data_IF_935085698845
#
_entry.id   IF_935085698845
#
_cell.length_a   1.000
_cell.length_b   1.000
_cell.length_c   1.000
_cell.angle_alpha   90.00
_cell.angle_beta   90.00
_cell.angle_gamma   90.00
#
_symmetry.space_group_name_H-M   'P 1'
#
loop_
_entity.id
_entity.type
_entity.pdbx_description
1 polymer ?
#
# COMPACT_ATOMS: atom_id res chain seq x y z
N UNK A 1 -20.37 6.65 65.58
CA UNK A 1 -19.55 6.60 64.03
C UNK A 1 -19.47 5.19 63.62
N UNK A 2 -21.37 4.45 62.90
CA UNK A 2 -21.17 3.09 63.00
C UNK A 2 -20.96 2.78 61.65
N UNK A 3 -20.00 1.91 61.60
CA UNK A 3 -19.54 1.24 60.10
C UNK A 3 -20.59 0.35 60.03
N UNK A 4 -21.57 0.15 59.04
CA UNK A 4 -22.74 -0.49 57.63
C UNK A 4 -21.58 -1.17 56.87
N UNK A 5 -21.94 -2.20 57.52
CA UNK A 5 -21.56 -3.66 56.92
C UNK A 5 -22.01 -4.30 56.32
N UNK A 6 -22.92 -4.46 55.10
CA UNK A 6 -24.04 -5.46 54.67
C UNK A 6 -24.27 -4.95 53.33
N UNK A 7 -23.72 -6.05 52.46
CA UNK A 7 -24.24 -7.31 51.80
C UNK A 7 -23.73 -7.68 50.79
N UNK A 8 -23.53 -9.09 50.74
CA UNK A 8 -23.31 -9.60 49.56
C UNK A 8 -24.62 -10.10 49.02
N UNK A 9 -24.39 -11.09 48.12
CA UNK A 9 -25.22 -12.27 47.17
C UNK A 9 -25.28 -11.53 45.87
N UNK A 10 -24.79 -12.33 44.58
CA UNK A 10 -24.37 -13.99 44.94
C UNK A 10 -24.47 -14.43 43.50
N UNK A 11 -24.06 -15.71 43.58
CA UNK A 11 -24.08 -16.67 41.91
C UNK A 11 -22.58 -16.67 41.64
N UNK A 12 -21.76 -16.69 42.44
CA UNK A 12 -20.81 -18.43 41.91
C UNK A 12 -21.72 -19.58 41.88
N UNK A 13 -21.67 -20.13 40.48
CA UNK A 13 -22.32 -21.25 40.21
C UNK A 13 -22.06 -22.10 38.75
N UNK A 14 -21.11 -23.32 38.79
CA UNK A 14 -20.79 -24.21 38.07
C UNK A 14 -20.14 -23.54 36.79
N UNK A 15 -19.20 -24.49 35.94
CA UNK A 15 -18.05 -25.30 36.38
C UNK A 15 -16.65 -25.75 35.55
N UNK A 16 -15.96 -26.03 35.48
CA UNK A 16 -15.03 -26.52 34.90
C UNK A 16 -15.09 -27.32 33.39
N UNK A 17 -15.46 -27.72 31.90
CA UNK A 17 -15.18 -28.34 31.59
C UNK A 17 -13.91 -29.16 30.95
N UNK A 18 -13.43 -30.16 31.77
CA UNK A 18 -12.43 -31.08 31.84
C UNK A 18 -12.06 -31.77 30.52
N UNK A 19 -11.07 -32.06 29.85
CA UNK A 19 -10.63 -32.56 28.84
C UNK A 19 -11.05 -33.89 28.90
N UNK A 20 -10.95 -35.07 28.08
CA UNK A 20 -10.94 -36.56 27.52
C UNK A 20 -12.02 -37.36 26.87
N UNK A 21 -12.40 -37.63 25.85
CA UNK A 21 -13.55 -38.69 25.45
C UNK A 21 -13.20 -38.83 24.11
N UNK A 22 -12.62 -39.53 23.38
CA UNK A 22 -12.18 -39.96 22.33
C UNK A 22 -13.50 -41.10 21.73
N UNK A 23 -13.85 -40.81 20.37
CA UNK A 23 -14.91 -41.83 19.87
C UNK A 23 -14.64 -41.58 18.34
N UNK A 24 -14.03 -42.51 17.63
CA UNK A 24 -13.80 -43.05 16.53
C UNK A 24 -15.50 -43.65 15.69
N UNK A 25 -16.04 -42.59 14.61
CA UNK A 25 -16.35 -43.60 13.19
C UNK A 25 -16.27 -42.91 12.23
N UNK A 26 -15.58 -43.67 11.36
CA UNK A 26 -15.53 -43.11 9.68
C UNK A 26 -16.81 -44.21 9.41
N UNK A 27 -16.90 -43.63 8.13
CA UNK A 27 -17.25 -44.03 7.05
C UNK A 27 -17.21 -43.15 5.62
N UNK A 28 -16.53 -42.90 4.76
CA UNK A 28 -16.81 -44.21 3.43
C UNK A 28 -17.34 -42.85 2.57
N UNK A 29 -16.44 -42.54 1.39
CA UNK A 29 -16.62 -42.90 0.40
C UNK A 29 -17.75 -41.93 -0.76
N UNK A 30 -17.35 -41.68 -1.79
CA UNK A 30 -17.47 -41.66 -2.77
C UNK A 30 -17.19 -40.27 -3.47
N UNK A 31 -16.29 -39.93 -4.90
CA UNK A 31 -15.74 -40.21 -5.63
C UNK A 31 -15.86 -39.60 -6.99
N UNK A 32 -15.09 -38.94 -7.62
CA UNK A 32 -14.83 -38.75 -9.35
C UNK A 32 -15.52 -37.87 -9.70
N UNK A 33 -14.89 -36.79 -10.15
CA UNK A 33 -14.63 -37.03 -11.54
C UNK A 33 -13.55 -35.96 -12.02
N UNK A 34 -13.02 -36.57 -12.89
CA UNK A 34 -11.48 -35.93 -13.17
C UNK A 34 -11.74 -35.15 -14.88
N UNK A 35 -11.12 -34.41 -14.51
CA UNK A 35 -11.57 -33.32 -16.37
C UNK A 35 -10.35 -32.73 -16.25
N UNK A 36 -9.10 -33.75 -17.24
CA UNK A 36 -7.92 -33.54 -17.62
C UNK A 36 -8.13 -32.54 -19.03
N UNK A 37 -8.19 -31.72 -19.86
CA UNK A 37 -8.10 -31.62 -20.99
C UNK A 37 -7.80 -30.24 -21.78
N UNK A 38 -5.69 -29.69 -21.88
CA UNK A 38 -5.40 -29.24 -22.45
C UNK A 38 -5.15 -29.26 -23.60
N UNK A 39 -5.51 -29.43 -25.04
CA UNK A 39 -5.20 -29.31 -26.62
C UNK A 39 -6.23 -28.48 -27.63
N UNK A 40 -5.60 -27.20 -27.94
CA UNK A 40 -4.78 -26.95 -28.61
C UNK A 40 -5.59 -26.36 -29.64
N UNK A 41 -5.66 -25.57 -30.80
CA UNK A 41 -6.12 -24.87 -32.26
C UNK A 41 -7.02 -24.19 -32.18
N UNK A 42 -7.14 -22.75 -32.38
CA UNK A 42 -6.69 -22.36 -34.17
C UNK A 42 -7.40 -22.49 -35.14
N UNK A 43 -8.83 -21.82 -35.69
CA UNK A 43 -8.52 -21.84 -36.99
C UNK A 43 -9.95 -20.61 -37.17
N UNK A 44 -9.52 -19.48 -37.73
CA UNK A 44 -10.37 -18.57 -37.90
C UNK A 44 -11.26 -18.47 -39.25
N UNK A 45 -12.48 -18.31 -39.08
CA UNK A 45 -13.43 -17.99 -40.88
C UNK A 45 -14.45 -16.89 -40.57
N UNK A 46 -14.11 -16.06 -41.23
CA UNK A 46 -15.07 -14.78 -41.43
C UNK A 46 -16.00 -14.34 -40.90
N UNK A 47 -16.97 -13.37 -40.60
CA UNK A 47 -18.00 -11.90 -40.98
C UNK A 47 -18.65 -12.69 -42.16
N UNK A 48 -19.62 -11.84 -42.64
CA UNK A 48 -20.38 -10.71 -42.27
C UNK A 48 -22.04 -10.37 -42.13
N UNK A 49 -22.21 -9.02 -41.42
CA UNK A 49 -23.41 -8.36 -41.09
C UNK A 49 -23.93 -7.63 -39.75
N UNK A 50 -24.49 -6.39 -40.43
CA UNK A 50 -24.31 -5.41 -40.56
C UNK A 50 -25.11 -4.40 -39.79
N UNK A 51 -24.58 -3.21 -39.05
CA UNK A 51 -24.51 -2.14 -38.98
C UNK A 51 -23.72 -1.05 -38.73
N UNK A 52 -23.53 -0.38 -40.25
CA UNK A 52 -22.93 0.77 -40.59
C UNK A 52 -24.34 1.63 -40.72
N UNK A 53 -24.61 2.77 -40.33
CA UNK A 53 -24.28 3.97 -41.83
C UNK A 53 -24.67 4.87 -40.91
N UNK A 54 -24.06 6.11 -40.67
CA UNK A 54 -24.26 7.80 -41.36
C UNK A 54 -23.25 8.67 -40.37
N UNK A 55 -22.32 8.79 -40.94
CA UNK A 55 -21.25 10.46 -40.20
C UNK A 55 -21.78 10.86 -41.91
N UNK A 56 -22.25 12.33 -41.24
CA UNK A 56 -22.14 13.38 -42.75
C UNK A 56 -21.76 14.75 -42.27
N UNK A 57 -21.25 15.73 -42.14
CA UNK A 57 -20.09 16.88 -42.29
C UNK A 57 -20.83 16.89 -43.57
N UNK A 58 -20.94 18.40 -44.09
CA UNK A 58 -20.27 19.62 -42.91
C UNK A 58 -20.61 21.11 -43.19
N UNK A 59 -20.29 21.97 -42.79
CA UNK A 59 -19.78 23.79 -43.45
C UNK A 59 -21.18 25.06 -42.98
N UNK A 60 -19.86 25.72 -42.34
CA UNK A 60 -19.80 26.83 -42.45
C UNK A 60 -20.91 28.07 -42.30
N UNK A 61 -21.01 29.58 -41.73
CA UNK A 61 -20.07 30.54 -42.38
C UNK A 61 -20.67 31.53 -41.10
N UNK A 62 -19.68 32.85 -40.68
CA UNK A 62 -19.83 33.96 -40.53
C UNK A 62 -19.85 34.50 -38.65
N UNK A 63 -19.36 35.34 -38.19
CA UNK A 63 -18.74 36.51 -38.15
C UNK A 63 -17.91 36.73 -36.74
N UNK A 64 -16.96 37.61 -37.52
CA UNK A 64 -16.02 38.49 -37.06
C UNK A 64 -16.24 39.56 -36.34
N UNK A 65 -15.94 40.37 -35.26
CA UNK A 65 -15.22 41.73 -35.87
C UNK A 65 -13.60 41.89 -35.18
N UNK A 66 -12.68 41.99 -36.01
CA UNK A 66 -11.62 42.59 -35.96
C UNK A 66 -12.18 44.20 -35.74
N UNK A 67 -10.80 44.84 -34.68
CA UNK A 67 -10.48 46.08 -34.80
C UNK A 67 -9.06 46.05 -34.33
N UNK A 68 -8.01 46.69 -35.26
CA UNK A 68 -6.82 46.56 -34.74
C UNK A 68 -6.06 47.40 -33.83
N UNK A 69 -4.77 48.09 -34.16
CA UNK A 69 -4.11 48.02 -32.52
C UNK A 69 -3.13 49.06 -32.27
N UNK A 70 -2.25 49.17 -31.08
CA UNK A 70 -1.47 49.64 -30.63
C UNK A 70 0.28 49.02 -30.15
N UNK A 71 1.09 49.35 -30.30
CA UNK A 71 2.70 49.05 -30.22
C UNK A 71 3.14 49.55 -28.75
N UNK A 72 3.21 49.04 -28.12
CA UNK A 72 4.97 49.07 -27.45
C UNK A 72 6.31 48.44 -26.79
N UNK A 73 6.86 48.15 -26.63
CA UNK A 73 7.42 47.32 -25.69
C UNK A 73 8.25 47.17 -25.16
N UNK A 74 8.46 46.52 -24.05
CA UNK A 74 9.63 46.61 -22.71
C UNK A 74 10.16 45.05 -22.73
N UNK A 75 11.38 45.20 -23.06
CA UNK A 75 12.27 44.51 -22.70
C UNK A 75 13.15 44.39 -21.32
N UNK A 76 12.93 43.88 -20.76
CA UNK A 76 13.76 42.86 -19.68
C UNK A 76 14.13 41.27 -20.09
N UNK A 77 15.06 40.78 -20.15
CA UNK A 77 16.19 40.55 -20.01
C UNK A 77 16.81 40.35 -18.55
N UNK A 78 16.77 39.32 -18.02
CA UNK A 78 17.82 38.82 -16.90
C UNK A 78 17.61 36.94 -17.18
N UNK A 79 18.62 36.58 -17.98
CA UNK A 79 19.69 35.26 -17.90
C UNK A 79 19.13 34.41 -17.05
N UNK A 80 18.97 33.31 -17.41
CA UNK A 80 19.69 31.96 -17.37
C UNK A 80 21.19 32.31 -16.48
N UNK A 81 21.20 31.25 -15.33
CA UNK A 81 21.90 30.65 -15.25
C UNK A 81 21.49 28.67 -14.91
N UNK A 82 22.53 28.09 -15.89
CA UNK A 82 22.40 27.14 -15.99
C UNK A 82 23.53 27.09 -14.93
N UNK A 83 24.17 26.61 -13.32
CA UNK A 83 25.16 26.56 -12.61
C UNK A 83 25.00 24.93 -12.92
N UNK A 84 25.81 24.08 -12.91
CA UNK A 84 26.02 22.50 -12.93
C UNK A 84 27.31 23.07 -11.64
N UNK A 85 26.75 22.47 -10.51
CA UNK A 85 27.77 22.05 -9.41
C UNK A 85 27.51 21.12 -8.33
N UNK A 86 27.90 19.85 -8.51
CA UNK A 86 27.68 18.69 -8.30
C UNK A 86 28.31 18.66 -6.62
N UNK A 87 27.91 18.25 -5.80
CA UNK A 87 28.74 18.18 -4.54
C UNK A 87 27.68 18.30 -3.21
N UNK A 88 27.06 17.56 -2.96
CA UNK A 88 26.75 17.31 -2.32
C UNK A 88 26.21 15.63 -2.05
N UNK A 89 27.03 14.83 -1.50
CA UNK A 89 27.33 13.24 -0.63
C UNK A 89 27.09 13.85 0.09
N UNK A 90 25.22 13.82 0.70
CA UNK A 90 25.35 13.32 2.38
C UNK A 90 25.56 12.22 2.54
N UNK A 91 26.89 12.10 2.66
CA UNK A 91 27.60 11.15 3.57
C UNK A 91 26.87 10.99 5.36
N UNK A 92 25.36 10.80 5.41
CA UNK A 92 25.05 10.32 6.71
C UNK A 92 25.89 9.24 6.78
N UNK A 93 26.93 9.18 7.44
CA UNK A 93 27.72 7.96 7.61
C UNK A 93 27.76 8.19 9.17
N UNK A 94 26.71 7.91 10.13
CA UNK A 94 26.69 8.32 11.29
C UNK A 94 25.61 6.98 11.71
N UNK A 95 25.97 5.41 11.28
CA UNK A 95 25.49 4.39 12.06
C UNK A 95 25.75 4.15 13.19
N UNK A 96 25.96 4.19 13.94
CA UNK A 96 25.62 4.09 15.80
C UNK A 96 24.14 3.36 15.61
N UNK A 97 24.29 1.96 15.65
CA UNK A 97 23.14 1.53 15.20
C UNK A 97 22.08 1.83 16.95
N UNK A 98 21.45 2.49 16.48
CA UNK A 98 20.85 2.32 17.54
C UNK A 98 19.51 1.41 18.15
N UNK A 99 19.39 0.92 19.76
CA UNK A 99 19.16 0.07 19.88
C UNK A 99 17.83 -0.18 18.71
N UNK A 100 17.03 -1.55 18.36
CA UNK A 100 15.97 -1.32 18.13
C UNK A 100 14.68 -0.98 18.79
N UNK A 101 13.88 -0.35 18.10
CA UNK A 101 12.71 0.13 19.09
C UNK A 101 11.50 -0.59 19.17
N UNK A 102 10.82 -0.85 20.43
CA UNK A 102 9.76 -2.18 20.24
C UNK A 102 8.40 -2.13 19.11
N UNK A 103 8.47 -3.63 19.16
CA UNK A 103 7.34 -3.83 18.26
C UNK A 103 5.90 -2.39 18.31
N UNK A 104 5.60 -2.10 19.75
CA UNK A 104 4.63 -1.04 20.10
C UNK A 104 5.01 0.02 19.33
N UNK A 105 6.11 0.94 19.09
CA UNK A 105 6.45 1.60 18.58
C UNK A 105 6.22 2.08 17.02
N UNK A 106 6.49 0.35 16.49
CA UNK A 106 6.45 -0.16 14.89
C UNK A 106 4.78 0.10 14.68
N UNK A 107 3.74 -0.47 15.28
CA UNK A 107 2.29 -0.16 15.75
C UNK A 107 1.87 1.21 15.55
N UNK A 108 2.46 2.08 16.50
CA UNK A 108 1.59 3.12 16.56
C UNK A 108 1.90 4.10 15.23
N UNK A 109 3.37 4.34 14.73
CA UNK A 109 3.69 4.78 13.64
C UNK A 109 2.81 4.05 12.46
N UNK A 110 2.96 3.03 12.20
CA UNK A 110 1.71 2.23 11.45
C UNK A 110 0.54 3.21 10.86
N UNK A 111 -0.32 3.06 12.24
CA UNK A 111 -1.34 3.66 12.89
C UNK A 111 -1.69 4.78 12.16
N UNK A 112 -0.66 5.69 12.74
CA UNK A 112 -0.63 7.34 12.41
C UNK A 112 -0.32 7.82 10.97
N UNK A 113 0.91 7.04 10.80
CA UNK A 113 1.59 7.23 8.86
C UNK A 113 1.17 6.20 7.53
N UNK A 114 1.60 4.64 8.00
CA UNK A 114 1.73 4.04 7.30
C UNK A 114 0.09 3.31 6.42
N UNK A 115 -0.82 2.98 7.73
CA UNK A 115 -2.12 2.60 7.51
C UNK A 115 -3.12 2.87 6.18
N UNK A 116 -2.57 4.34 6.11
CA UNK A 116 -3.62 5.23 4.97
C UNK A 116 -3.94 4.63 3.76
N UNK A 117 -2.08 4.30 3.32
CA UNK A 117 -2.25 3.36 2.09
C UNK A 117 -1.94 2.14 2.34
N UNK A 118 -1.42 1.11 3.30
CA UNK A 118 -1.25 -0.09 3.37
C UNK A 118 -1.75 -0.69 4.25
N UNK A 119 -3.26 -0.09 4.39
CA UNK A 119 -4.15 -1.56 4.99
C UNK A 119 -5.54 -1.62 3.63
N UNK A 120 -5.35 -0.87 2.64
CA UNK A 120 -6.16 -1.68 1.87
C UNK A 120 -5.53 -1.47 0.91
N UNK A 121 -4.38 -0.98 0.40
CA UNK A 121 -3.05 -1.32 -0.89
C UNK A 121 -3.23 0.03 -1.97
N UNK A 122 -3.68 1.51 -1.37
CA UNK A 122 -4.02 2.59 -2.25
C UNK A 122 -3.10 2.95 -2.59
N UNK A 123 -2.75 3.15 -3.78
CA UNK A 123 -1.66 3.38 -5.06
C UNK A 123 -0.85 2.71 -5.22
N UNK A 124 -1.50 1.20 -5.13
CA UNK A 124 -0.43 -0.35 -5.34
C UNK A 124 0.41 -0.24 -4.41
N UNK A 125 0.16 0.32 -2.93
CA UNK A 125 0.49 -0.16 -2.11
C UNK A 125 0.70 -1.33 -1.40
N UNK A 126 1.69 -2.13 -0.68
CA UNK A 126 1.53 -3.66 -0.68
C UNK A 126 0.39 -3.75 0.62
N UNK A 127 -0.37 -4.58 0.33
CA UNK A 127 -1.92 -4.76 1.25
C UNK A 127 -0.88 -5.15 2.62
N UNK A 128 -1.07 -4.40 4.42
CA UNK A 128 -0.71 -4.86 5.39
C UNK A 128 -1.46 -6.30 6.15
N UNK A 129 -0.52 -6.79 6.18
CA UNK A 129 -0.60 -8.58 6.22
C UNK A 129 -1.03 -9.69 5.15
N UNK A 130 -0.63 -8.78 4.04
CA UNK A 130 -1.16 -9.70 2.41
C UNK A 130 0.46 -10.89 1.99
N UNK A 131 0.86 -11.96 2.57
CA UNK A 131 2.12 -12.31 2.42
C UNK A 131 2.04 -12.34 1.08
N UNK A 132 1.37 -12.31 0.42
CA UNK A 132 1.67 -12.47 -1.68
C UNK A 132 2.27 -10.95 -2.15
N UNK A 133 1.75 -10.44 -1.29
CA UNK A 133 2.52 -9.07 -1.72
C UNK A 133 3.56 -8.71 -1.16
N UNK A 134 3.86 -9.27 0.17
CA UNK A 134 5.29 -8.90 0.88
C UNK A 134 6.52 -9.72 0.68
N UNK A 135 6.21 -11.19 0.06
CA UNK A 135 7.13 -12.04 -0.33
C UNK A 135 8.15 -11.45 -1.03
N UNK A 136 8.18 -10.82 -2.20
CA UNK A 136 9.04 -10.65 -2.91
C UNK A 136 8.90 -9.18 -2.57
N UNK A 137 9.09 -8.29 -1.69
CA UNK A 137 9.54 -7.45 -1.23
C UNK A 137 10.64 -7.67 -0.29
N UNK A 138 9.96 -8.28 0.89
CA UNK A 138 11.11 -9.45 2.31
C UNK A 138 11.91 -10.15 1.31
N UNK A 139 12.15 -10.71 -0.06
CA UNK A 139 12.99 -11.05 -0.84
C UNK A 139 14.11 -10.47 -1.20
N UNK A 140 14.04 -8.90 -0.92
CA UNK A 140 15.27 -8.16 -1.67
C UNK A 140 16.00 -7.94 -0.28
N UNK A 141 15.64 -7.93 0.91
CA UNK A 141 16.02 -7.70 2.31
C UNK A 141 15.53 -6.18 2.88
N UNK A 142 15.77 -7.10 4.71
CA UNK A 142 15.38 -6.01 5.24
C UNK A 142 16.28 -4.32 5.32
N UNK A 143 17.63 -4.13 4.83
CA UNK A 143 17.94 -2.94 4.32
C UNK A 143 17.21 -2.51 3.32
N UNK A 144 16.80 -2.97 2.42
CA UNK A 144 16.41 -2.52 0.98
C UNK A 144 15.35 -1.71 1.54
N UNK A 145 14.05 -2.68 2.16
CA UNK A 145 12.81 -1.95 3.07
C UNK A 145 12.99 -1.00 3.51
N UNK A 146 13.75 -0.83 4.38
CA UNK A 146 14.43 0.38 5.23
C UNK A 146 14.80 1.58 4.48
N UNK A 147 15.87 1.16 3.69
CA UNK A 147 16.09 2.71 2.33
C UNK A 147 14.89 3.18 1.97
N UNK A 148 14.30 2.27 1.31
CA UNK A 148 13.03 3.03 0.55
C UNK A 148 11.91 3.34 1.58
N UNK A 149 12.19 2.70 2.61
CA UNK A 149 10.83 3.56 3.58
C UNK A 149 11.22 5.10 4.16
N UNK A 150 12.75 5.18 4.59
CA UNK A 150 12.97 6.63 5.08
C UNK A 150 13.36 7.33 3.66
N UNK A 151 13.73 6.92 2.98
CA UNK A 151 14.08 7.98 1.27
C UNK A 151 12.81 7.88 0.56
N UNK A 152 11.98 7.32 0.67
CA UNK A 152 11.03 6.85 -0.21
C UNK A 152 11.02 6.29 -1.30
N UNK A 153 9.82 5.93 -2.15
CA UNK A 153 10.26 4.86 -2.95
C UNK A 153 8.90 4.77 -4.01
N UNK A 154 9.30 5.09 -5.11
CA UNK A 154 7.67 5.21 -6.00
C UNK A 154 6.76 6.31 -5.95
N UNK A 155 5.78 5.91 -5.32
CA UNK A 155 4.28 6.35 -5.01
C UNK A 155 4.19 6.93 -3.91
N UNK A 156 4.94 6.58 -2.30
CA UNK A 156 5.32 6.31 -1.28
C UNK A 156 6.32 7.19 -1.01
N UNK A 157 5.94 8.26 -0.03
CA UNK A 157 6.51 9.08 -0.12
C UNK A 157 7.92 9.27 1.28
N UNK A 158 9.03 9.82 1.70
CA UNK A 158 9.92 9.76 2.39
C UNK A 158 9.01 9.96 4.18
N UNK A 159 9.50 8.62 4.77
CA UNK A 159 8.36 8.20 5.86
C UNK A 159 9.38 8.95 7.50
N UNK A 160 10.90 9.52 7.11
CA UNK A 160 11.61 9.84 8.15
C UNK A 160 11.50 11.43 8.13
N UNK A 161 10.01 12.30 8.33
CA UNK A 161 9.82 13.46 7.90
C UNK A 161 9.65 14.22 9.16
N UNK A 162 9.17 15.37 9.20
CA UNK A 162 8.23 16.39 10.47
C UNK A 162 8.41 15.46 12.08
N UNK A 163 9.47 15.06 12.34
CA UNK A 163 10.07 14.77 13.47
C UNK A 163 9.50 12.86 13.62
N UNK A 164 9.49 12.20 12.87
CA UNK A 164 9.74 10.72 13.01
C UNK A 164 10.92 10.37 11.98
N UNK A 165 11.35 9.70 13.94
CA UNK A 165 12.89 9.33 13.32
C UNK A 165 13.40 7.93 12.04
N UNK A 166 14.34 7.92 11.95
CA UNK A 166 14.93 6.95 11.07
C UNK A 166 14.83 5.55 12.01
N UNK A 167 14.53 5.36 13.03
CA UNK A 167 14.55 4.25 13.57
C UNK A 167 13.23 3.73 14.52
N UNK A 168 11.92 4.86 14.40
CA UNK A 168 10.48 4.38 13.99
C UNK A 168 10.07 3.98 12.66
N UNK A 169 10.61 4.73 11.48
CA UNK A 169 10.70 3.93 10.20
C UNK A 169 10.51 2.69 10.18
N UNK A 170 12.33 1.98 10.72
CA UNK A 170 12.28 0.86 10.92
C UNK A 170 11.85 -0.28 11.97
N UNK A 171 11.38 0.49 12.63
CA UNK A 171 9.69 -0.23 13.49
C UNK A 171 9.10 -0.60 13.06
N UNK A 172 8.42 0.70 12.10
CA UNK A 172 7.16 0.06 11.82
C UNK A 172 7.20 -0.81 10.12
N UNK A 173 8.60 -0.65 9.76
CA UNK A 173 8.48 -1.75 8.69
C UNK A 173 9.16 -3.16 9.57
N UNK A 174 9.80 -3.10 9.92
CA UNK A 174 9.53 -4.46 11.46
C UNK A 174 8.02 -5.16 11.71
N UNK A 175 7.40 -4.45 12.04
CA UNK A 175 5.97 -4.38 12.53
C UNK A 175 5.26 -4.92 11.07
N UNK A 176 5.53 -4.25 10.12
CA UNK A 176 4.18 -4.43 8.44
C UNK A 176 5.06 -6.15 8.39
N UNK A 177 6.14 -5.77 8.69
CA UNK A 177 6.85 -6.89 7.75
C UNK A 177 6.31 -8.71 8.47
N UNK A 178 6.68 -8.27 9.60
CA UNK A 178 6.37 -9.34 10.86
C UNK A 178 4.66 -9.92 10.49
N UNK A 179 4.12 -8.74 10.31
CA UNK A 179 2.22 -9.06 9.91
C UNK A 179 2.34 -9.54 8.59
N UNK A 180 2.93 -9.89 7.81
CA UNK A 180 2.43 -10.72 6.88
C UNK A 180 3.74 -11.51 6.46
N UNK A 181 4.53 -12.39 7.70
CA UNK A 181 5.24 -13.03 7.22
C UNK A 181 5.03 -14.61 7.73
#
# INVERSE_FOLDING_TARGET
MLKINKQQDGKDGLAPFSKAGLLLVGILTLGMVVGCGGETESETVAEPAASESMATEPTTEVAEPEVEPATEPVADDVAQPEAEAATETAESDASTAAAPLSAEAGAELYEAHCKLCHEKGLLNAPKFGDATDWAPRIAQGKETLYKHSVEGFKAMPPQADNGVTVEQVHAAVDYMVDQAS
#
